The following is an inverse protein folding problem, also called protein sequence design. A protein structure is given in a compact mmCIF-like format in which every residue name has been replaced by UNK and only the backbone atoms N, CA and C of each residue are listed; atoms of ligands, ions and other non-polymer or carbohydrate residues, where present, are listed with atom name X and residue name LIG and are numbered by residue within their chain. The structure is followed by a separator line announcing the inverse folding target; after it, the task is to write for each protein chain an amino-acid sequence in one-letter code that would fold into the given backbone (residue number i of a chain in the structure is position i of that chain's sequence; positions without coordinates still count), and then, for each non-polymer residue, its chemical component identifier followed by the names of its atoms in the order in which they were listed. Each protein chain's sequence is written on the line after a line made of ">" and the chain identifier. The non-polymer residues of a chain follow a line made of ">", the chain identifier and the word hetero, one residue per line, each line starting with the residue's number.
data_IF_783742109929
#
_entry.id   IF_783742109929
#
_cell.length_a   1.000
_cell.length_b   1.000
_cell.length_c   1.000
_cell.angle_alpha   90.00
_cell.angle_beta   90.00
_cell.angle_gamma   90.00
#
_symmetry.space_group_name_H-M   'P 1'
#
loop_
_entity.id
_entity.type
_entity.pdbx_description
1 polymer ?
#
# COMPACT_ATOMS: atom_id res chain seq x y z
N UNK A 1 -20.32 12.45 0.67
CA UNK A 1 -19.21 12.57 -0.33
C UNK A 1 -18.29 11.20 0.02
N UNK A 2 -17.41 11.42 -1.08
CA UNK A 2 -16.80 9.46 -1.19
C UNK A 2 -15.46 9.86 -0.51
N UNK A 3 -15.01 8.16 -0.32
CA UNK A 3 -13.41 8.38 0.36
C UNK A 3 -13.13 7.41 0.28
N UNK A 4 -11.97 7.00 -0.22
CA UNK A 4 -11.25 5.66 -0.81
C UNK A 4 -9.92 5.30 0.22
N UNK A 5 -10.15 3.93 0.66
CA UNK A 5 -9.23 3.34 1.66
C UNK A 5 -8.53 2.31 0.80
N UNK A 6 -6.64 3.09 0.96
CA UNK A 6 -5.99 1.69 0.85
C UNK A 6 -5.22 1.25 1.71
N UNK A 7 -4.96 0.05 0.97
CA UNK A 7 -4.65 -1.05 2.41
C UNK A 7 -3.31 -1.73 1.65
N UNK A 8 -2.61 -2.04 2.53
CA UNK A 8 -1.42 -3.02 2.35
C UNK A 8 -1.36 -4.02 3.45
N UNK A 9 -1.25 -5.36 3.37
CA UNK A 9 -1.35 -6.82 3.77
C UNK A 9 -0.58 -7.49 3.48
N UNK A 10 0.26 -7.55 4.76
CA UNK A 10 1.35 -8.96 5.05
C UNK A 10 0.69 -10.13 4.33
N UNK A 11 1.31 -10.57 3.01
CA UNK A 11 0.84 -12.25 2.96
C UNK A 11 0.36 -13.32 3.81
N UNK A 12 1.92 -13.15 4.66
CA UNK A 12 1.05 -14.59 5.30
C UNK A 12 0.38 -14.29 6.54
N UNK A 13 0.46 -13.27 7.39
CA UNK A 13 0.05 -13.09 8.56
C UNK A 13 -1.43 -12.18 8.36
N UNK A 14 -1.78 -11.63 7.53
CA UNK A 14 -3.05 -10.91 6.70
C UNK A 14 -2.87 -9.92 7.56
N UNK A 15 -2.15 -9.40 8.25
CA UNK A 15 -1.86 -8.08 9.10
C UNK A 15 -1.74 -6.45 8.05
N UNK A 16 -2.89 -5.90 8.25
CA UNK A 16 -2.73 -4.57 8.04
C UNK A 16 -1.59 -4.06 8.00
N UNK A 17 -0.50 -3.60 7.14
CA UNK A 17 1.04 -2.64 7.55
C UNK A 17 0.92 -1.43 6.93
N UNK A 18 0.18 -1.16 6.16
CA UNK A 18 0.21 -0.38 5.67
C UNK A 18 -1.42 0.01 5.07
N UNK A 19 -1.98 1.61 5.54
CA UNK A 19 -3.03 2.51 5.12
C UNK A 19 -2.94 3.77 5.17
N UNK A 20 -4.26 4.01 4.26
CA UNK A 20 -4.62 5.39 3.97
C UNK A 20 -5.58 5.55 3.48
N UNK A 21 -6.78 6.62 3.94
CA UNK A 21 -7.34 7.57 3.78
C UNK A 21 -7.63 8.54 3.07
N UNK A 22 -8.30 8.69 1.68
CA UNK A 22 -7.72 9.78 0.48
C UNK A 22 -9.11 9.79 -0.02
N UNK A 23 -9.09 11.60 -0.13
CA UNK A 23 -10.64 11.62 -1.06
C UNK A 23 -10.76 11.68 -2.51
N UNK A 24 -9.40 11.27 -3.21
CA UNK A 24 -9.44 10.37 -4.44
C UNK A 24 -8.77 9.21 -4.92
N UNK A 25 -9.22 8.89 -5.60
CA UNK A 25 -8.94 7.43 -6.13
C UNK A 25 -7.69 7.24 -7.28
N UNK A 26 -7.02 8.35 -6.99
CA UNK A 26 -5.55 8.90 -7.62
C UNK A 26 -4.06 7.98 -6.11
N UNK A 27 -3.46 8.18 -6.97
CA UNK A 27 -1.81 6.98 -6.50
C UNK A 27 -1.84 7.73 -5.22
N UNK A 28 -2.32 8.74 -4.72
CA UNK A 28 -1.18 9.58 -3.60
C UNK A 28 -1.94 8.38 -2.14
N UNK A 29 -2.85 8.35 -2.52
CA UNK A 29 -3.31 7.21 -0.98
C UNK A 29 -2.70 5.80 -1.30
N UNK A 30 -2.45 5.19 -2.22
CA UNK A 30 -1.77 4.20 -2.13
C UNK A 30 -0.10 4.21 -2.45
N UNK A 31 0.52 5.44 -2.44
CA UNK A 31 2.19 5.51 -2.56
C UNK A 31 2.08 5.50 -0.99
N UNK A 32 1.24 6.56 -0.25
CA UNK A 32 1.27 6.81 1.43
C UNK A 32 1.06 5.69 2.61
N UNK A 33 0.05 4.73 1.55
CA UNK A 33 0.17 3.03 2.41
C UNK A 33 1.32 2.61 1.98
N UNK A 34 1.93 2.59 0.89
CA UNK A 34 2.97 1.84 0.36
C UNK A 34 4.42 2.48 1.52
N UNK A 35 4.44 3.80 2.02
CA UNK A 35 5.65 4.18 2.35
C UNK A 35 5.25 3.75 4.09
N UNK A 36 4.11 3.33 4.43
CA UNK A 36 3.63 2.98 5.67
C UNK A 36 4.15 1.41 6.14
N UNK A 37 3.90 1.07 4.93
CA UNK A 37 4.26 -0.67 5.29
C UNK A 37 6.10 -0.53 4.97
N UNK A 38 6.51 -0.11 4.41
CA UNK A 38 7.87 -0.35 4.05
C UNK A 38 8.72 -0.03 5.31
N UNK A 39 8.27 1.37 5.90
CA UNK A 39 8.63 2.03 7.89
C UNK A 39 8.38 0.90 9.08
N UNK A 40 6.98 0.03 8.85
CA UNK A 40 6.77 -0.48 9.52
C UNK A 40 7.48 -2.09 9.30
N UNK A 41 8.05 -2.99 8.49
CA UNK A 41 9.08 -3.85 7.89
C UNK A 41 10.33 -3.11 8.84
N UNK A 42 11.46 -4.61 9.60
CA UNK A 42 12.36 -4.38 9.69
C UNK A 42 13.23 -4.00 8.90
N UNK A 43 14.27 -3.37 9.53
CA UNK A 43 15.10 -3.13 8.52
C UNK A 43 15.88 -3.47 8.21
N UNK A 44 16.51 -5.07 8.82
CA UNK A 44 17.10 -6.27 8.11
C UNK A 44 16.20 -7.43 7.25
N UNK A 45 14.73 -6.96 6.89
CA UNK A 45 13.71 -7.93 6.11
C UNK A 45 13.28 -7.12 5.31
N UNK A 46 13.78 -5.73 4.94
CA UNK A 46 13.21 -5.03 3.94
C UNK A 46 13.58 -5.55 2.58
N UNK A 47 15.06 -5.59 2.60
CA UNK A 47 16.25 -6.34 1.16
C UNK A 47 15.14 -7.50 0.73
N UNK A 48 14.28 -7.31 -0.36
CA UNK A 48 13.89 -8.63 -1.03
C UNK A 48 12.60 -8.58 -1.05
N UNK A 49 11.93 -7.61 -0.39
CA UNK A 49 10.40 -7.27 -0.21
C UNK A 49 9.57 -7.26 -1.77
N UNK A 50 9.05 -8.21 -1.77
CA UNK A 50 7.52 -8.02 -3.13
C UNK A 50 6.99 -7.41 -3.17
N UNK A 51 6.39 -6.10 -3.38
CA UNK A 51 4.95 -5.57 -3.79
C UNK A 51 4.09 -6.30 -4.72
N UNK A 52 3.00 -6.51 -3.99
CA UNK A 52 2.35 -7.28 -5.13
C UNK A 52 1.07 -6.33 -5.01
N UNK A 53 0.63 -5.38 -6.36
CA UNK A 53 -0.52 -4.34 -6.70
C UNK A 53 -1.42 -5.45 -7.79
N UNK A 54 -2.74 -5.23 -7.45
CA UNK A 54 -3.24 -5.15 -8.85
C UNK A 54 -3.10 -4.48 -10.23
N UNK A 55 -3.94 -4.73 -11.44
CA UNK A 55 -3.50 -3.30 -12.53
C UNK A 55 -4.11 -2.28 -12.54
N UNK A 56 -4.86 -2.26 -11.48
CA UNK A 56 -5.38 -0.74 -11.61
C UNK A 56 -5.09 0.58 -11.96
N UNK A 57 -5.27 1.34 -12.87
CA UNK A 57 -5.17 2.52 -12.84
C UNK A 57 -3.76 3.05 -11.71
N UNK A 58 -4.74 2.74 -10.51
CA UNK A 58 -3.94 3.66 -9.11
C UNK A 58 -2.12 2.75 -8.98
N UNK A 59 -2.23 2.01 -9.33
CA UNK A 59 -0.73 1.44 -9.51
C UNK A 59 -0.23 0.50 -10.71
N UNK A 60 -1.49 0.60 -11.64
CA UNK A 60 -0.31 0.74 -12.95
C UNK A 60 -0.95 1.80 -14.04
N UNK A 61 -0.38 2.90 -13.91
CA UNK A 61 -1.26 3.73 -15.44
C UNK A 61 -0.65 3.49 -16.94
N UNK A 62 -1.70 3.35 -17.15
CA UNK A 62 -1.61 2.78 -18.92
C UNK A 62 -0.68 4.53 -19.49
#
# INVERSE_FOLDING_TARGET
>A
EFAYLSLITDAYSHKIVGHCLHRTLESEGTIMALQMAIEAAPENKRIGLIHHSDRGSQYCPQ
#
